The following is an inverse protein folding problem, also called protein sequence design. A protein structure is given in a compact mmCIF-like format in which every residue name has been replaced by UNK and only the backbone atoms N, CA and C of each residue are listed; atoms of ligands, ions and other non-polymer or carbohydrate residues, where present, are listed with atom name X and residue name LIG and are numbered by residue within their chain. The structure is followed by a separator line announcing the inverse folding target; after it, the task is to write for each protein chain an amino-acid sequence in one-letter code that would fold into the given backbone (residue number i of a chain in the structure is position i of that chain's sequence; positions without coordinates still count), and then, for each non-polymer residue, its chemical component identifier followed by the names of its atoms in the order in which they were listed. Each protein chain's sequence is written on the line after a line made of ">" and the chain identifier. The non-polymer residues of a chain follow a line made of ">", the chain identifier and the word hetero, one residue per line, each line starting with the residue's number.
data_IF_073147492862
#
_entry.id   IF_073147492862
#
_cell.length_a   1.000
_cell.length_b   1.000
_cell.length_c   1.000
_cell.angle_alpha   90.00
_cell.angle_beta   90.00
_cell.angle_gamma   90.00
#
_symmetry.space_group_name_H-M   'P 1'
#
loop_
_entity.id
_entity.type
_entity.pdbx_description
1 polymer ?
2 water ?
#
# COMPACT_ATOMS: atom_id res chain seq x y z
N UNK A 7 20.92 -2.24 -20.56
CA UNK A 7 19.64 -2.32 -21.29
C UNK A 7 19.03 -0.95 -21.54
N UNK A 8 19.01 -0.50 -22.79
CA UNK A 8 18.32 0.72 -23.14
C UNK A 8 16.82 0.44 -23.26
N UNK A 9 15.97 1.44 -23.08
CA UNK A 9 14.52 1.19 -23.05
C UNK A 9 13.97 0.95 -24.43
N UNK A 10 13.06 0.02 -24.54
CA UNK A 10 12.23 -0.07 -25.70
C UNK A 10 11.30 1.09 -25.87
N UNK A 11 10.72 1.55 -24.79
CA UNK A 11 9.76 2.62 -24.80
C UNK A 11 9.60 3.31 -23.42
N UNK A 12 9.30 4.60 -23.43
CA UNK A 12 9.04 5.36 -22.23
C UNK A 12 7.71 6.08 -22.30
N UNK A 13 6.91 5.92 -21.29
CA UNK A 13 5.55 6.47 -21.29
C UNK A 13 5.40 7.43 -20.10
N UNK A 14 5.03 8.69 -20.37
CA UNK A 14 4.78 9.60 -19.26
C UNK A 14 3.32 9.48 -18.86
N UNK A 15 3.05 9.78 -17.59
CA UNK A 15 1.69 9.78 -17.07
C UNK A 15 1.59 10.80 -15.93
N UNK A 16 0.38 11.32 -15.73
CA UNK A 16 0.05 12.28 -14.69
C UNK A 16 -1.30 11.90 -14.14
N UNK A 17 -1.44 11.95 -12.81
CA UNK A 17 -2.66 11.51 -12.15
C UNK A 17 -2.90 12.34 -10.89
N UNK A 18 -4.17 12.38 -10.48
CA UNK A 18 -4.61 12.98 -9.21
C UNK A 18 -4.99 11.84 -8.28
N UNK A 19 -4.34 11.76 -7.12
CA UNK A 19 -4.44 10.56 -6.30
C UNK A 19 -5.26 10.74 -5.02
N UNK A 20 -5.97 11.83 -4.87
CA UNK A 20 -6.81 12.00 -3.69
C UNK A 20 -6.26 13.07 -2.77
N UNK A 21 -6.82 13.11 -1.57
CA UNK A 21 -6.51 14.16 -0.60
C UNK A 21 -5.90 13.58 0.67
N UNK A 22 -5.11 14.42 1.34
CA UNK A 22 -4.50 14.15 2.65
C UNK A 22 -5.44 14.71 3.71
N UNK A 23 -6.05 13.84 4.52
CA UNK A 23 -6.99 14.31 5.52
C UNK A 23 -6.34 14.84 6.80
N UNK A 24 -7.12 15.54 7.61
CA UNK A 24 -6.56 16.19 8.79
C UNK A 24 -6.29 15.20 9.94
N UNK A 25 -5.38 15.59 10.82
CA UNK A 25 -4.93 14.75 11.94
C UNK A 25 -5.73 15.00 13.22
N UNK A 26 -6.17 13.91 13.86
CA UNK A 26 -6.92 13.97 15.09
C UNK A 26 -6.21 13.34 16.29
N UNK A 27 -5.33 12.38 16.09
CA UNK A 27 -4.56 11.78 17.19
C UNK A 27 -3.55 12.69 17.86
N UNK A 28 -2.86 13.46 17.07
CA UNK A 28 -1.71 14.18 17.46
C UNK A 28 -0.44 13.44 17.18
N UNK A 29 -0.54 12.13 17.06
CA UNK A 29 0.58 11.29 16.70
C UNK A 29 0.68 11.03 15.19
N UNK A 30 1.67 10.28 14.74
CA UNK A 30 1.79 9.95 13.34
C UNK A 30 0.61 9.17 12.81
N UNK A 31 0.11 9.59 11.68
CA UNK A 31 -0.97 8.91 10.98
C UNK A 31 -0.55 8.76 9.54
N UNK A 32 -0.84 7.62 8.93
CA UNK A 32 -0.55 7.43 7.52
C UNK A 32 -1.75 7.89 6.70
N UNK A 33 -1.49 8.60 5.61
CA UNK A 33 -2.59 9.10 4.79
C UNK A 33 -2.54 8.61 3.35
N UNK A 34 -1.41 8.07 2.90
CA UNK A 34 -1.38 7.46 1.57
C UNK A 34 -0.20 6.51 1.48
N UNK A 35 -0.35 5.52 0.60
CA UNK A 35 0.72 4.57 0.31
C UNK A 35 0.59 4.20 -1.18
N UNK A 36 1.48 4.74 -2.01
CA UNK A 36 1.30 4.66 -3.46
C UNK A 36 2.34 3.71 -4.08
N UNK A 37 1.89 2.54 -4.50
CA UNK A 37 2.70 1.59 -5.27
C UNK A 37 3.00 2.12 -6.66
N UNK A 38 4.26 2.04 -7.08
CA UNK A 38 4.70 2.50 -8.41
C UNK A 38 4.86 1.38 -9.45
N UNK A 39 4.80 0.10 -9.06
CA UNK A 39 4.90 -0.98 -10.05
C UNK A 39 3.84 -0.82 -11.15
N UNK A 40 4.23 -0.87 -12.44
CA UNK A 40 3.28 -0.47 -13.50
C UNK A 40 2.01 -1.30 -13.53
N UNK A 41 2.02 -2.56 -13.11
CA UNK A 41 0.75 -3.28 -13.05
C UNK A 41 -0.03 -3.00 -11.77
N UNK A 42 0.50 -2.19 -10.83
CA UNK A 42 -0.20 -1.99 -9.57
C UNK A 42 -0.86 -0.61 -9.44
N UNK A 43 -0.44 0.39 -10.21
CA UNK A 43 -1.18 1.64 -10.23
C UNK A 43 -2.59 1.36 -10.72
N UNK A 44 -3.54 2.19 -10.29
CA UNK A 44 -4.96 1.93 -10.52
C UNK A 44 -5.51 2.91 -11.55
N UNK A 45 -6.19 2.38 -12.57
CA UNK A 45 -6.83 3.18 -13.60
C UNK A 45 -8.27 3.46 -13.16
N UNK A 46 -8.53 4.69 -12.70
CA UNK A 46 -9.85 5.14 -12.26
C UNK A 46 -9.99 6.62 -12.57
N UNK A 47 -11.10 7.18 -12.15
CA UNK A 47 -11.33 8.57 -12.35
C UNK A 47 -10.22 9.30 -11.64
N UNK A 48 -9.62 10.22 -12.36
CA UNK A 48 -8.48 10.96 -11.90
C UNK A 48 -7.15 10.34 -12.29
N UNK A 49 -7.17 9.11 -12.72
CA UNK A 49 -5.94 8.42 -13.10
C UNK A 49 -5.98 7.66 -14.44
N UNK A 50 -6.74 8.14 -15.39
CA UNK A 50 -6.95 7.42 -16.65
C UNK A 50 -5.69 7.25 -17.44
N UNK A 51 -4.75 8.16 -17.24
CA UNK A 51 -3.47 8.10 -17.86
C UNK A 51 -2.66 6.83 -17.48
N UNK A 52 -3.01 6.15 -16.41
CA UNK A 52 -2.34 4.92 -15.99
C UNK A 52 -2.76 3.70 -16.81
N UNK A 53 -3.76 3.83 -17.70
CA UNK A 53 -4.20 2.73 -18.52
C UNK A 53 -3.07 2.21 -19.39
N UNK A 54 -2.45 3.09 -20.16
CA UNK A 54 -1.28 2.65 -20.96
C UNK A 54 -0.19 2.05 -20.10
N UNK A 55 0.04 2.60 -18.91
CA UNK A 55 1.13 2.13 -18.06
C UNK A 55 0.91 0.66 -17.70
N UNK A 56 -0.29 0.32 -17.24
CA UNK A 56 -0.62 -1.06 -16.96
C UNK A 56 -0.43 -1.92 -18.20
N UNK A 57 -0.83 -1.40 -19.37
CA UNK A 57 -0.76 -2.20 -20.58
C UNK A 57 0.69 -2.53 -20.90
N UNK A 58 1.58 -1.54 -20.86
CA UNK A 58 2.99 -1.81 -21.10
C UNK A 58 3.56 -2.76 -20.05
N UNK A 59 3.19 -2.57 -18.77
CA UNK A 59 3.69 -3.44 -17.72
C UNK A 59 3.31 -4.89 -17.94
N UNK A 60 2.18 -5.13 -18.60
CA UNK A 60 1.79 -6.49 -18.91
C UNK A 60 2.50 -7.01 -20.15
N UNK A 61 3.10 -6.16 -20.97
CA UNK A 61 3.72 -6.69 -22.18
C UNK A 61 5.24 -6.75 -22.12
N UNK A 62 5.86 -6.05 -21.18
CA UNK A 62 7.29 -6.05 -21.04
C UNK A 62 7.64 -6.67 -19.70
N UNK A 63 8.93 -6.99 -19.52
CA UNK A 63 9.34 -7.78 -18.36
C UNK A 63 10.20 -6.98 -17.37
N UNK A 64 10.80 -5.87 -17.80
CA UNK A 64 11.59 -5.00 -16.94
C UNK A 64 11.05 -3.57 -17.03
N UNK A 65 10.96 -2.88 -15.88
CA UNK A 65 10.55 -1.47 -15.84
C UNK A 65 11.55 -0.65 -15.04
N UNK A 66 11.50 0.67 -15.26
CA UNK A 66 12.16 1.62 -14.35
C UNK A 66 11.51 2.99 -14.50
N UNK A 67 11.84 3.89 -13.58
CA UNK A 67 11.30 5.25 -13.60
C UNK A 67 12.36 6.22 -14.09
N UNK A 68 11.96 7.12 -15.01
CA UNK A 68 12.87 8.19 -15.44
C UNK A 68 12.94 9.30 -14.40
N UNK A 69 11.84 9.54 -13.69
CA UNK A 69 11.74 10.60 -12.70
C UNK A 69 10.42 10.43 -11.97
N UNK A 70 10.27 11.15 -10.86
CA UNK A 70 9.03 11.09 -10.08
C UNK A 70 8.83 12.39 -9.31
N UNK A 71 7.79 13.13 -9.67
CA UNK A 71 7.40 14.36 -9.01
C UNK A 71 6.06 14.15 -8.32
N UNK A 72 6.01 14.46 -7.02
CA UNK A 72 4.78 14.39 -6.24
C UNK A 72 4.48 15.81 -5.76
N UNK A 73 3.37 16.38 -6.22
CA UNK A 73 3.00 17.76 -5.92
C UNK A 73 1.91 17.79 -4.85
N UNK A 74 2.13 18.58 -3.81
CA UNK A 74 1.12 18.82 -2.79
C UNK A 74 0.54 20.22 -2.94
N UNK A 75 -0.77 20.31 -3.11
CA UNK A 75 -1.48 21.58 -3.24
C UNK A 75 -2.36 21.84 -2.00
N UNK A 76 -2.07 22.92 -1.29
CA UNK A 76 -2.84 23.27 -0.10
C UNK A 76 -4.30 23.51 -0.41
N UNK A 78 -6.32 24.55 1.99
CA UNK A 78 -6.78 25.28 3.19
C UNK A 78 -5.66 26.17 3.70
N UNK A 79 -5.98 27.47 3.86
CA UNK A 79 -4.94 28.45 4.14
C UNK A 79 -4.34 28.35 5.53
N UNK A 80 -3.13 28.93 5.70
CA UNK A 80 -2.48 28.91 7.02
C UNK A 80 -3.13 29.87 8.00
N UNK A 81 -3.88 30.86 7.50
CA UNK A 81 -4.76 31.62 8.38
C UNK A 81 -5.81 30.71 9.02
N UNK A 82 -6.19 29.63 8.35
CA UNK A 82 -7.36 28.90 8.82
C UNK A 82 -6.98 27.78 9.79
N UNK A 83 -5.87 27.06 9.52
CA UNK A 83 -5.50 25.89 10.30
C UNK A 83 -4.05 25.98 10.72
N UNK A 84 -3.74 25.19 11.74
CA UNK A 84 -2.49 25.27 12.45
C UNK A 84 -2.27 23.92 13.12
N UNK A 85 -1.00 23.55 13.28
CA UNK A 85 -0.65 22.43 14.14
C UNK A 85 -0.14 21.17 13.44
N UNK A 86 -0.28 21.04 12.12
CA UNK A 86 0.01 19.79 11.44
C UNK A 86 1.14 19.93 10.44
N UNK A 87 2.01 18.91 10.40
CA UNK A 87 3.08 18.75 9.43
C UNK A 87 2.86 17.47 8.63
N UNK A 88 3.11 17.54 7.32
CA UNK A 88 2.90 16.47 6.37
C UNK A 88 4.26 16.06 5.81
N UNK A 89 4.54 14.76 5.81
CA UNK A 89 5.83 14.25 5.38
C UNK A 89 5.64 13.26 4.23
N UNK A 90 6.26 13.57 3.09
CA UNK A 90 6.24 12.72 1.90
C UNK A 90 7.53 11.92 1.90
N UNK A 91 7.46 10.61 1.78
CA UNK A 91 8.71 9.84 1.82
C UNK A 91 8.72 8.71 0.80
N UNK A 92 9.94 8.27 0.48
CA UNK A 92 10.20 7.16 -0.45
C UNK A 92 10.49 5.88 0.34
N UNK A 93 9.58 4.90 0.25
CA UNK A 93 9.84 3.57 0.76
C UNK A 93 10.43 2.75 -0.38
N UNK A 94 11.71 2.38 -0.32
CA UNK A 94 12.37 1.82 -1.51
C UNK A 94 11.93 0.40 -1.86
N UNK A 95 11.56 -0.44 -0.88
CA UNK A 95 11.16 -1.81 -1.19
C UNK A 95 9.67 -2.05 -1.02
N UNK A 96 8.91 -1.03 -0.64
CA UNK A 96 7.49 -1.20 -0.32
C UNK A 96 7.28 -2.25 0.78
N UNK A 97 8.02 -2.09 1.87
CA UNK A 97 7.96 -3.00 2.99
C UNK A 97 7.55 -2.24 4.24
N UNK A 98 6.51 -2.66 4.94
CA UNK A 98 6.05 -1.92 6.11
C UNK A 98 7.13 -1.78 7.17
N UNK A 99 7.14 -0.62 7.81
CA UNK A 99 8.17 -0.25 8.77
C UNK A 99 7.57 -0.01 10.17
N UNK A 100 8.36 -0.35 11.16
CA UNK A 100 7.96 -0.19 12.53
C UNK A 100 8.55 1.01 13.23
N UNK A 101 9.24 1.86 12.51
CA UNK A 101 9.96 2.95 13.12
C UNK A 101 9.26 4.29 13.22
N UNK A 102 8.09 4.40 12.64
CA UNK A 102 7.26 5.57 12.73
C UNK A 102 8.03 6.83 12.34
N UNK A 103 7.77 7.94 12.99
CA UNK A 103 8.14 9.20 12.43
C UNK A 103 9.62 9.34 12.28
N UNK A 104 10.38 8.95 13.27
CA UNK A 104 11.82 9.18 13.20
C UNK A 104 12.46 8.33 12.09
N UNK A 105 11.90 7.13 11.85
CA UNK A 105 12.37 6.32 10.75
C UNK A 105 12.11 6.97 9.40
N UNK A 106 10.92 7.55 9.24
CA UNK A 106 10.60 8.32 8.05
C UNK A 106 11.61 9.42 7.81
N UNK A 107 12.20 9.96 8.88
CA UNK A 107 13.17 11.01 8.70
C UNK A 107 14.47 10.52 8.11
N UNK A 108 14.76 9.22 8.26
CA UNK A 108 15.98 8.68 7.67
C UNK A 108 15.84 8.59 6.15
N UNK A 109 14.63 8.34 5.64
CA UNK A 109 14.46 8.15 4.21
C UNK A 109 14.54 9.50 3.48
N UNK A 110 14.66 9.46 2.16
CA UNK A 110 14.55 10.69 1.40
C UNK A 110 13.12 11.20 1.57
N UNK A 111 12.98 12.48 1.90
CA UNK A 111 11.66 12.94 2.31
C UNK A 111 11.53 14.44 2.10
N UNK A 112 10.28 14.90 2.13
CA UNK A 112 9.94 16.31 2.13
C UNK A 112 8.83 16.57 3.15
N UNK A 113 9.04 17.57 4.02
CA UNK A 113 8.02 18.06 4.94
C UNK A 113 7.40 19.35 4.40
N UNK A 114 6.09 19.46 4.49
CA UNK A 114 5.40 20.70 4.12
C UNK A 114 4.42 21.12 5.22
N UNK A 115 4.44 22.39 5.57
CA UNK A 115 3.56 22.88 6.62
C UNK A 115 2.19 23.22 6.06
N UNK A 116 1.16 22.91 6.85
CA UNK A 116 -0.21 23.17 6.41
C UNK A 116 -0.33 24.58 5.84
N UNK A 117 -1.14 24.72 4.79
CA UNK A 117 -1.29 25.98 4.11
C UNK A 117 -0.17 26.33 3.15
N UNK A 118 0.73 25.40 2.83
CA UNK A 118 1.80 25.65 1.87
C UNK A 118 1.74 24.64 0.72
N UNK A 119 2.39 24.99 -0.39
CA UNK A 119 2.42 24.21 -1.62
C UNK A 119 3.83 23.69 -1.85
N UNK A 120 3.96 22.51 -2.47
CA UNK A 120 5.31 21.92 -2.57
C UNK A 120 5.36 20.81 -3.63
N UNK A 121 6.58 20.52 -4.08
CA UNK A 121 6.81 19.45 -5.05
C UNK A 121 8.00 18.61 -4.60
N UNK A 122 7.76 17.32 -4.41
CA UNK A 122 8.79 16.35 -4.03
C UNK A 122 9.36 15.75 -5.32
N UNK A 123 10.58 16.14 -5.68
CA UNK A 123 11.22 15.75 -6.93
C UNK A 123 12.23 14.66 -6.61
N UNK A 124 12.29 13.62 -7.45
CA UNK A 124 13.17 12.48 -7.24
C UNK A 124 13.98 12.21 -8.50
N UNK A 125 15.27 11.98 -8.31
CA UNK A 125 16.15 11.70 -9.43
C UNK A 125 16.13 10.20 -9.75
N UNK A 126 16.45 9.84 -11.00
CA UNK A 126 16.58 8.40 -11.34
C UNK A 126 17.48 7.60 -10.41
N UNK A 127 18.56 8.17 -9.91
CA UNK A 127 19.42 7.42 -8.98
C UNK A 127 18.69 7.07 -7.69
N UNK A 128 17.65 7.83 -7.32
CA UNK A 128 16.88 7.45 -6.14
C UNK A 128 15.95 6.26 -6.38
N UNK A 129 15.65 5.95 -7.64
CA UNK A 129 14.57 5.02 -7.96
C UNK A 129 15.06 3.69 -8.53
N UNK A 130 16.36 3.53 -8.76
CA UNK A 130 16.83 2.45 -9.63
C UNK A 130 16.68 1.07 -9.02
N UNK A 131 16.55 0.09 -9.89
CA UNK A 131 16.35 -1.27 -9.44
C UNK A 131 17.64 -2.04 -9.46
N UNK A 132 17.58 -3.25 -8.96
CA UNK A 132 18.80 -4.02 -8.73
C UNK A 132 19.35 -4.73 -9.98
N UNK A 133 18.57 -4.82 -11.04
CA UNK A 133 19.07 -5.29 -12.32
C UNK A 133 19.68 -4.22 -13.20
N UNK A 134 20.82 -3.70 -12.78
CA UNK A 134 21.48 -2.67 -13.54
C UNK A 134 20.51 -1.55 -13.76
N UNK A 135 19.79 -1.21 -12.72
CA UNK A 135 18.85 -0.11 -12.75
C UNK A 135 17.39 -0.49 -12.85
N UNK A 136 17.07 -1.71 -13.26
CA UNK A 136 15.71 -2.10 -13.60
C UNK A 136 15.07 -2.94 -12.52
N UNK A 137 13.74 -2.94 -12.50
CA UNK A 137 12.92 -3.83 -11.72
C UNK A 137 12.26 -4.81 -12.67
N UNK A 138 11.76 -5.92 -12.12
CA UNK A 138 10.98 -6.89 -12.84
C UNK A 138 9.49 -6.56 -12.72
N UNK A 139 8.75 -6.94 -13.75
CA UNK A 139 7.37 -6.51 -13.93
C UNK A 139 6.36 -7.53 -13.37
N UNK A 140 6.75 -8.81 -13.32
CA UNK A 140 5.89 -9.94 -12.98
C UNK A 140 5.81 -10.14 -11.46
N UNK A 141 4.67 -9.82 -10.87
CA UNK A 141 4.54 -9.76 -9.42
C UNK A 141 4.47 -11.13 -8.77
N UNK A 142 4.73 -12.22 -9.49
CA UNK A 142 4.89 -13.53 -8.86
C UNK A 142 6.33 -13.85 -8.50
N UNK A 143 7.29 -13.04 -8.92
CA UNK A 143 8.70 -13.32 -8.67
C UNK A 143 9.08 -12.99 -7.23
N UNK A 144 10.32 -13.36 -6.89
CA UNK A 144 10.95 -12.88 -5.66
C UNK A 144 10.74 -11.37 -5.56
N UNK A 145 10.34 -10.92 -4.37
CA UNK A 145 9.75 -9.59 -4.25
C UNK A 145 10.83 -8.51 -4.33
N UNK A 146 12.02 -8.82 -3.82
CA UNK A 146 13.08 -7.81 -3.77
C UNK A 146 13.37 -7.27 -5.15
N UNK A 147 12.98 -7.99 -6.19
CA UNK A 147 13.25 -7.57 -7.55
C UNK A 147 12.02 -7.02 -8.29
N UNK A 148 10.82 -7.16 -7.75
CA UNK A 148 9.61 -6.86 -8.47
C UNK A 148 8.92 -5.53 -8.08
N UNK A 149 8.64 -5.39 -6.80
CA UNK A 149 7.74 -4.38 -6.32
C UNK A 149 8.26 -2.98 -6.56
N UNK A 150 9.52 -2.76 -6.28
CA UNK A 150 10.11 -1.45 -6.44
C UNK A 150 9.57 -0.50 -5.40
N UNK A 151 9.80 0.79 -5.61
CA UNK A 151 9.58 1.79 -4.58
C UNK A 151 8.11 2.16 -4.40
N UNK A 152 7.85 2.84 -3.27
CA UNK A 152 6.54 3.38 -2.90
C UNK A 152 6.67 4.79 -2.31
N UNK A 153 5.65 5.60 -2.53
CA UNK A 153 5.53 6.91 -1.90
C UNK A 153 4.55 6.78 -0.74
N UNK A 154 4.97 7.24 0.44
CA UNK A 154 4.11 7.29 1.61
C UNK A 154 3.93 8.73 2.04
N UNK A 155 2.74 9.06 2.54
CA UNK A 155 2.47 10.36 3.12
C UNK A 155 1.95 10.17 4.53
N UNK A 156 2.58 10.84 5.50
CA UNK A 156 2.20 10.77 6.91
C UNK A 156 1.97 12.20 7.46
N UNK A 157 1.10 12.31 8.46
CA UNK A 157 0.92 13.59 9.15
C UNK A 157 1.37 13.47 10.61
N UNK A 158 1.85 14.60 11.16
CA UNK A 158 2.20 14.71 12.57
C UNK A 158 1.59 15.98 13.17
N UNK A 159 0.86 15.86 14.27
CA UNK A 159 0.37 17.04 14.97
C UNK A 159 -1.09 17.34 14.70
N UNK A 160 -1.86 17.57 15.78
CA UNK A 160 -3.32 17.72 15.66
C UNK A 160 -3.68 18.94 14.82
N UNK A 161 -4.62 18.78 13.90
CA UNK A 161 -5.00 19.90 13.03
C UNK A 161 -6.09 20.72 13.71
N UNK A 163 -8.49 24.27 13.96
CA UNK A 163 -9.00 25.51 13.40
C UNK A 163 -8.26 26.66 14.07
N UNK A 164 -7.69 27.55 13.28
CA UNK A 164 -6.78 28.52 13.86
C UNK A 164 -7.51 29.60 14.65
N UNK A 165 -8.84 29.72 14.51
CA UNK A 165 -9.63 30.69 15.28
C UNK A 165 -10.07 30.13 16.63
N UNK A 166 -10.94 29.12 16.61
CA UNK A 166 -11.50 28.57 17.84
C UNK A 166 -10.60 27.53 18.49
N UNK A 167 -9.52 27.13 17.82
CA UNK A 167 -8.60 26.11 18.33
C UNK A 167 -9.34 24.80 18.61
N UNK A 168 -10.39 24.54 17.85
CA UNK A 168 -11.11 23.28 17.92
C UNK A 168 -10.57 22.32 16.84
N UNK A 169 -11.06 21.08 16.87
CA UNK A 169 -10.62 20.08 15.89
C UNK A 169 -11.14 20.40 14.50
N UNK A 170 -10.23 20.36 13.53
CA UNK A 170 -10.58 20.66 12.15
C UNK A 170 -10.75 19.35 11.39
N UNK A 171 -11.85 19.23 10.65
CA UNK A 171 -12.18 18.06 9.85
C UNK A 171 -12.19 18.47 8.39
N UNK A 172 -11.46 17.76 7.55
CA UNK A 172 -11.41 18.11 6.15
C UNK A 172 -10.02 17.89 5.59
N UNK A 173 -9.93 18.10 4.28
CA UNK A 173 -8.71 17.79 3.58
C UNK A 173 -7.71 18.93 3.69
N UNK A 174 -6.43 18.57 3.80
CA UNK A 174 -5.37 19.56 3.89
C UNK A 174 -4.68 19.79 2.57
N UNK A 175 -4.48 18.73 1.78
CA UNK A 175 -3.71 18.78 0.54
C UNK A 175 -4.33 17.87 -0.51
N UNK A 176 -4.16 18.28 -1.76
CA UNK A 176 -4.46 17.47 -2.93
C UNK A 176 -3.16 16.86 -3.42
N UNK A 177 -3.19 15.56 -3.75
CA UNK A 177 -1.99 14.89 -4.25
C UNK A 177 -2.09 14.73 -5.77
N UNK A 178 -1.06 15.18 -6.46
CA UNK A 178 -0.87 14.93 -7.87
C UNK A 178 0.50 14.29 -8.10
N UNK A 179 0.55 13.21 -8.88
CA UNK A 179 1.81 12.52 -9.18
C UNK A 179 2.11 12.59 -10.68
N UNK A 180 3.37 12.88 -11.02
CA UNK A 180 3.78 12.83 -12.42
C UNK A 180 5.12 12.08 -12.56
N UNK A 181 5.16 11.15 -13.52
CA UNK A 181 6.30 10.27 -13.68
C UNK A 181 6.39 9.76 -15.12
N UNK A 182 7.42 8.97 -15.40
CA UNK A 182 7.57 8.32 -16.70
C UNK A 182 8.19 6.95 -16.49
N UNK A 183 7.43 5.91 -16.87
CA UNK A 183 7.83 4.52 -16.80
C UNK A 183 8.56 4.09 -18.08
N UNK A 184 9.75 3.51 -17.93
CA UNK A 184 10.46 2.93 -19.06
C UNK A 184 10.38 1.40 -19.02
N UNK A 185 10.29 0.77 -20.19
CA UNK A 185 10.09 -0.68 -20.30
C UNK A 185 11.07 -1.30 -21.29
N UNK A 186 11.45 -2.56 -21.02
CA UNK A 186 12.30 -3.32 -21.91
C UNK A 186 12.14 -4.81 -21.61
N UNK A 187 12.45 -5.64 -22.60
CA UNK A 187 12.29 -7.09 -22.52
C UNK A 187 10.84 -7.50 -22.67
N UNK A 188 10.61 -8.63 -23.32
CA UNK A 188 9.28 -9.03 -23.74
C UNK A 188 8.68 -10.02 -22.73
N UNK A 189 7.50 -9.69 -22.25
CA UNK A 189 6.77 -10.56 -21.34
C UNK A 189 6.66 -11.94 -21.94
N UNK A 190 7.26 -12.94 -21.27
CA UNK A 190 7.06 -14.32 -21.66
C UNK A 190 5.59 -14.61 -21.82
N UNK A 191 4.79 -14.13 -20.86
CA UNK A 191 3.35 -14.20 -20.92
C UNK A 191 2.84 -12.79 -20.68
N UNK A 192 2.11 -12.20 -21.60
CA UNK A 192 1.59 -10.90 -21.25
C UNK A 192 0.65 -10.85 -20.05
N UNK A 193 -0.36 -11.70 -19.96
CA UNK A 193 -1.23 -11.81 -18.78
C UNK A 193 -2.41 -10.81 -18.81
N UNK A 194 -2.27 -9.73 -19.55
CA UNK A 194 -3.33 -8.76 -19.85
C UNK A 194 -4.14 -8.21 -18.69
N UNK A 195 -3.48 -7.95 -17.58
CA UNK A 195 -3.85 -8.57 -16.32
C UNK A 195 -5.14 -8.16 -15.56
N UNK A 196 -5.47 -6.88 -15.49
CA UNK A 196 -6.67 -6.43 -14.80
C UNK A 196 -6.69 -6.86 -13.32
N UNK A 197 -5.73 -6.34 -12.55
CA UNK A 197 -5.71 -6.62 -11.11
C UNK A 197 -6.69 -5.68 -10.41
N UNK A 198 -7.48 -6.24 -9.50
CA UNK A 198 -8.51 -5.49 -8.78
C UNK A 198 -7.88 -4.49 -7.82
N UNK A 199 -8.42 -3.26 -7.81
CA UNK A 199 -8.06 -2.22 -6.86
C UNK A 199 -9.33 -1.52 -6.43
N UNK A 200 -9.63 -1.55 -5.14
CA UNK A 200 -10.91 -1.04 -4.70
C UNK A 200 -10.80 -0.50 -3.27
N UNK A 201 -11.92 -0.04 -2.75
CA UNK A 201 -12.01 0.55 -1.42
C UNK A 201 -13.27 0.01 -0.74
N UNK A 202 -13.16 -0.25 0.55
CA UNK A 202 -14.28 -0.65 1.39
C UNK A 202 -14.47 0.46 2.42
N UNK A 203 -15.46 1.34 2.17
CA UNK A 203 -15.56 2.63 2.84
C UNK A 203 -15.70 2.50 4.35
N UNK A 204 -16.36 1.44 4.85
CA UNK A 204 -16.41 1.20 6.28
C UNK A 204 -16.67 -0.27 6.53
N UNK A 205 -15.87 -0.88 7.40
CA UNK A 205 -15.99 -2.30 7.73
C UNK A 205 -15.36 -2.52 9.11
N UNK A 206 -15.87 -3.53 9.83
CA UNK A 206 -15.43 -3.87 11.18
C UNK A 206 -14.41 -5.01 11.12
N UNK A 207 -13.23 -4.79 11.69
CA UNK A 207 -12.17 -5.78 11.61
C UNK A 207 -11.78 -6.21 13.03
N UNK A 208 -11.40 -7.48 13.16
CA UNK A 208 -10.87 -8.03 14.40
C UNK A 208 -9.61 -8.80 14.06
N UNK A 209 -8.80 -9.05 15.10
CA UNK A 209 -7.53 -9.75 15.01
C UNK A 209 -7.49 -10.83 16.06
N UNK A 210 -7.07 -12.03 15.67
CA UNK A 210 -6.79 -13.07 16.64
C UNK A 210 -5.40 -13.66 16.42
N UNK A 211 -4.87 -14.20 17.50
CA UNK A 211 -3.57 -14.84 17.53
C UNK A 211 -3.31 -15.38 18.91
N UNK A 212 -2.22 -16.12 19.02
CA UNK A 212 -1.79 -16.72 20.28
C UNK A 212 -0.29 -16.93 20.16
N UNK A 213 0.38 -17.14 21.29
CA UNK A 213 1.84 -17.28 21.29
C UNK A 213 2.27 -18.41 20.36
N UNK A 214 3.13 -18.07 19.40
CA UNK A 214 3.59 -19.03 18.42
C UNK A 214 2.68 -19.21 17.22
N UNK A 215 1.50 -18.55 17.18
CA UNK A 215 0.63 -18.85 16.07
C UNK A 215 0.42 -17.63 15.17
N UNK A 216 -0.10 -17.81 13.95
CA UNK A 216 -0.20 -16.67 13.02
C UNK A 216 -1.25 -15.64 13.42
N UNK A 217 -0.91 -14.38 13.18
CA UNK A 217 -1.86 -13.28 13.27
C UNK A 217 -2.91 -13.44 12.19
N UNK A 218 -4.19 -13.37 12.58
CA UNK A 218 -5.31 -13.54 11.66
C UNK A 218 -6.20 -12.30 11.68
N UNK A 220 -10.00 -10.88 10.74
CA UNK A 220 -11.37 -11.25 10.42
C UNK A 220 -12.11 -10.07 9.81
N UNK A 221 -12.86 -10.34 8.74
CA UNK A 221 -13.64 -9.37 8.00
C UNK A 221 -15.06 -9.92 7.86
N UNK A 222 -16.12 -9.12 8.07
CA UNK A 222 -17.48 -9.64 7.91
C UNK A 222 -17.70 -10.22 6.52
N UNK A 223 -18.56 -11.25 6.47
CA UNK A 223 -18.61 -12.17 5.35
C UNK A 223 -19.13 -11.52 4.08
N UNK A 224 -19.96 -10.48 4.22
CA UNK A 224 -20.60 -9.84 3.08
C UNK A 224 -20.10 -8.43 2.85
N UNK A 225 -18.99 -8.05 3.48
CA UNK A 225 -18.30 -6.82 3.12
C UNK A 225 -17.82 -6.87 1.67
N UNK A 226 -17.73 -5.69 1.06
CA UNK A 226 -17.20 -5.56 -0.28
C UNK A 226 -15.82 -6.19 -0.40
N UNK A 227 -14.95 -5.97 0.62
CA UNK A 227 -13.61 -6.53 0.57
C UNK A 227 -13.64 -8.04 0.66
N UNK A 228 -14.29 -8.59 1.69
CA UNK A 228 -14.45 -10.04 1.76
C UNK A 228 -15.05 -10.57 0.47
N UNK A 229 -16.08 -9.88 -0.03
CA UNK A 229 -16.67 -10.26 -1.30
C UNK A 229 -15.63 -10.37 -2.40
N UNK A 230 -14.94 -9.26 -2.70
CA UNK A 230 -14.02 -9.23 -3.83
C UNK A 230 -12.89 -10.24 -3.67
N UNK A 231 -12.35 -10.39 -2.46
CA UNK A 231 -11.24 -11.33 -2.26
C UNK A 231 -11.66 -12.75 -2.60
N UNK A 232 -12.85 -13.17 -2.17
CA UNK A 232 -13.30 -14.52 -2.45
C UNK A 232 -13.54 -14.73 -3.94
N UNK A 233 -14.12 -13.73 -4.65
CA UNK A 233 -14.28 -13.91 -6.09
C UNK A 233 -12.94 -14.05 -6.79
N UNK A 234 -11.98 -13.19 -6.45
CA UNK A 234 -10.75 -13.06 -7.22
C UNK A 234 -9.54 -13.77 -6.60
N UNK A 235 -9.69 -14.46 -5.47
CA UNK A 235 -8.55 -15.15 -4.91
C UNK A 235 -8.34 -16.47 -5.64
N UNK A 236 -7.12 -16.70 -6.12
CA UNK A 236 -6.79 -17.92 -6.84
C UNK A 236 -7.23 -19.14 -6.06
N UNK A 237 -7.79 -20.11 -6.77
CA UNK A 237 -8.18 -21.35 -6.13
C UNK A 237 -6.98 -22.23 -5.80
N UNK A 238 -5.81 -21.96 -6.38
CA UNK A 238 -4.61 -22.67 -5.99
C UNK A 238 -4.16 -22.15 -4.62
N UNK A 239 -3.50 -23.02 -3.84
CA UNK A 239 -3.25 -22.73 -2.43
C UNK A 239 -1.91 -23.30 -1.99
N UNK A 240 -1.63 -23.10 -0.70
CA UNK A 240 -0.44 -23.62 -0.03
C UNK A 240 -0.80 -23.90 1.43
N UNK A 241 0.10 -24.59 2.11
CA UNK A 241 -0.04 -24.91 3.53
C UNK A 241 1.07 -24.28 4.36
N UNK A 242 0.72 -23.53 5.39
CA UNK A 242 1.72 -23.01 6.27
C UNK A 242 2.12 -24.12 7.18
N UNK A 243 3.36 -24.12 7.63
CA UNK A 243 3.52 -24.48 9.04
C UNK A 243 2.95 -25.87 9.17
N UNK A 244 2.12 -26.09 10.17
CA UNK A 244 1.68 -27.41 10.54
C UNK A 244 0.20 -27.37 10.74
N UNK A 245 -0.47 -28.45 10.31
CA UNK A 245 -1.79 -28.80 10.81
C UNK A 245 -2.74 -27.89 10.11
N UNK A 246 -2.18 -27.19 9.14
CA UNK A 246 -2.03 -25.76 9.20
C UNK A 246 -2.71 -25.26 7.97
N UNK A 247 -3.51 -24.23 8.11
CA UNK A 247 -4.63 -24.06 7.24
C UNK A 247 -4.18 -23.66 5.88
N UNK A 248 -4.99 -23.94 4.89
CA UNK A 248 -4.57 -23.56 3.55
C UNK A 248 -4.96 -22.11 3.26
N UNK A 249 -4.24 -21.51 2.32
CA UNK A 249 -4.38 -20.10 2.02
C UNK A 249 -4.18 -19.89 0.52
N UNK A 250 -4.98 -18.99 -0.05
CA UNK A 250 -4.90 -18.66 -1.47
C UNK A 250 -3.50 -18.17 -1.83
N UNK A 251 -3.08 -18.46 -3.06
CA UNK A 251 -1.81 -17.93 -3.51
C UNK A 251 -1.90 -16.48 -3.94
N UNK A 252 -3.11 -15.92 -3.93
CA UNK A 252 -3.33 -14.52 -4.24
C UNK A 252 -3.13 -13.67 -2.99
N UNK A 253 -2.26 -12.66 -3.11
CA UNK A 253 -1.98 -11.71 -2.03
C UNK A 253 -2.73 -10.41 -2.29
N UNK A 254 -3.09 -9.73 -1.20
CA UNK A 254 -3.71 -8.40 -1.23
C UNK A 254 -2.94 -7.48 -0.30
N UNK A 255 -2.65 -6.28 -0.77
CA UNK A 255 -2.16 -5.22 0.11
C UNK A 255 -3.36 -4.46 0.66
N UNK A 256 -3.35 -4.20 1.96
CA UNK A 256 -4.40 -3.50 2.67
C UNK A 256 -3.82 -2.23 3.27
N UNK A 257 -4.53 -1.11 3.14
CA UNK A 257 -4.16 0.16 3.77
C UNK A 257 -5.38 0.75 4.47
N UNK A 258 -5.20 1.08 5.75
CA UNK A 258 -6.25 1.58 6.62
C UNK A 258 -5.94 3.03 6.96
N UNK A 259 -6.81 3.94 6.52
CA UNK A 259 -6.73 5.35 6.89
C UNK A 259 -7.76 5.76 7.94
N UNK A 260 -8.69 4.89 8.31
CA UNK A 260 -9.54 5.19 9.45
C UNK A 260 -8.70 5.22 10.72
N UNK A 261 -8.78 6.34 11.44
CA UNK A 261 -7.91 6.65 12.57
C UNK A 261 -7.95 5.60 13.69
N UNK A 265 -9.13 2.82 16.62
CA UNK A 265 -7.73 2.44 16.64
C UNK A 265 -7.54 0.96 17.02
N UNK A 266 -7.05 0.17 16.07
CA UNK A 266 -7.11 -1.28 16.19
C UNK A 266 -6.05 -1.83 17.16
N UNK A 267 -6.40 -2.91 17.87
CA UNK A 267 -5.43 -3.54 18.76
C UNK A 267 -5.20 -4.98 18.28
N UNK A 268 -3.98 -5.45 18.46
CA UNK A 268 -3.66 -6.79 17.99
C UNK A 268 -2.96 -7.60 19.06
N UNK A 269 -2.88 -8.91 18.92
CA UNK A 269 -1.92 -9.67 19.71
C UNK A 269 -0.55 -9.04 19.62
N UNK A 270 0.28 -9.18 20.67
CA UNK A 270 1.65 -8.71 20.48
C UNK A 270 2.39 -9.64 19.51
N UNK A 271 3.50 -9.21 18.93
CA UNK A 271 4.09 -7.87 19.04
C UNK A 271 3.66 -6.91 17.94
N UNK A 272 2.45 -7.03 17.40
CA UNK A 272 2.15 -6.38 16.12
C UNK A 272 1.34 -5.09 16.24
N UNK A 273 1.34 -4.42 17.40
CA UNK A 273 0.68 -3.13 17.49
C UNK A 273 1.29 -2.14 16.49
N UNK A 274 2.60 -2.25 16.30
CA UNK A 274 3.28 -1.34 15.38
C UNK A 274 2.75 -1.46 13.95
N UNK A 275 2.33 -2.67 13.54
CA UNK A 275 1.98 -2.90 12.13
C UNK A 275 0.64 -2.28 11.78
N UNK A 276 -0.38 -2.55 12.60
CA UNK A 276 -1.70 -1.98 12.34
C UNK A 276 -1.68 -0.47 12.55
N UNK A 277 -0.91 0.03 13.51
CA UNK A 277 -0.75 1.48 13.64
C UNK A 277 -0.02 2.06 12.44
N UNK A 278 0.89 1.31 11.85
CA UNK A 278 1.52 1.77 10.63
C UNK A 278 0.54 1.91 9.49
N UNK A 279 -0.59 1.21 9.56
CA UNK A 279 -1.68 1.39 8.64
C UNK A 279 -1.72 0.47 7.42
N UNK A 280 -0.69 -0.32 7.13
CA UNK A 280 -0.78 -1.16 5.94
C UNK A 280 0.04 -2.43 6.11
N UNK A 281 -0.47 -3.51 5.52
CA UNK A 281 0.15 -4.83 5.57
C UNK A 281 -0.32 -5.64 4.36
N UNK A 282 0.03 -6.93 4.35
CA UNK A 282 -0.37 -7.87 3.32
C UNK A 282 -1.21 -8.99 3.93
N UNK A 283 -2.13 -9.54 3.13
CA UNK A 283 -3.02 -10.61 3.58
C UNK A 283 -3.16 -11.68 2.50
N UNK A 284 -3.50 -12.89 2.94
CA UNK A 284 -3.91 -13.99 2.09
C UNK A 284 -5.17 -14.58 2.70
N UNK A 285 -6.17 -14.84 1.86
CA UNK A 285 -7.43 -15.44 2.32
C UNK A 285 -7.20 -16.87 2.83
N UNK A 286 -7.74 -17.20 4.02
CA UNK A 286 -7.69 -18.56 4.55
C UNK A 286 -8.83 -19.35 3.94
N UNK A 287 -8.55 -20.62 3.60
CA UNK A 287 -9.59 -21.58 3.30
C UNK A 287 -10.40 -21.86 4.55
N UNK A 288 -11.71 -21.65 4.46
CA UNK A 288 -12.61 -22.03 5.53
C UNK A 288 -13.98 -22.29 4.95
N UNK A 289 -14.87 -22.75 5.82
CA UNK A 289 -16.27 -23.01 5.55
C UNK A 289 -17.10 -21.77 5.21
N UNK A 290 -16.63 -20.62 5.64
CA UNK A 290 -16.50 -20.30 7.04
C UNK A 290 -17.15 -18.95 7.24
N UNK A 291 -17.48 -18.55 8.47
CA UNK A 291 -17.58 -19.34 9.71
C UNK A 291 -16.28 -19.22 10.53
N UNK A 292 -16.41 -18.88 11.81
CA UNK A 292 -17.70 -18.80 12.47
C UNK A 292 -18.10 -17.35 12.62
N UNK A 293 -19.17 -16.93 11.99
CA UNK A 293 -19.13 -15.65 11.34
C UNK A 293 -18.00 -15.70 10.29
N UNK A 294 -17.05 -14.76 10.31
CA UNK A 294 -16.56 -13.97 9.16
C UNK A 294 -15.62 -14.71 8.22
N UNK A 295 -15.18 -14.09 7.13
CA UNK A 295 -13.97 -14.51 6.43
C UNK A 295 -12.68 -14.21 7.12
N UNK A 296 -11.67 -15.02 6.88
CA UNK A 296 -10.45 -14.93 7.65
C UNK A 296 -9.22 -14.90 6.76
N UNK A 297 -8.22 -14.16 7.24
CA UNK A 297 -7.06 -13.73 6.48
C UNK A 297 -5.81 -13.89 7.35
N UNK A 298 -4.77 -14.51 6.79
CA UNK A 298 -3.45 -14.46 7.41
C UNK A 298 -2.84 -13.11 7.09
N UNK A 299 -2.10 -12.56 8.05
CA UNK A 299 -1.41 -11.29 7.91
C UNK A 299 0.07 -11.56 7.70
N UNK A 300 0.72 -10.74 6.86
CA UNK A 300 2.10 -10.90 6.46
C UNK A 300 2.84 -9.57 6.59
N UNK A 301 4.09 -9.66 7.09
CA UNK A 301 4.89 -8.46 7.33
C UNK A 301 5.48 -7.89 6.06
N UNK A 302 5.48 -8.66 4.96
CA UNK A 302 6.05 -8.19 3.71
C UNK A 302 5.52 -9.03 2.56
N UNK A 303 5.72 -8.51 1.35
CA UNK A 303 5.28 -9.23 0.16
C UNK A 303 6.04 -10.54 -0.01
N UNK A 304 7.35 -10.54 0.20
CA UNK A 304 8.09 -11.79 0.07
C UNK A 304 7.63 -12.81 1.11
N UNK A 305 7.37 -12.35 2.36
CA UNK A 305 6.82 -13.21 3.40
C UNK A 305 5.51 -13.86 2.96
N UNK A 306 4.63 -13.08 2.29
CA UNK A 306 3.36 -13.62 1.77
C UNK A 306 3.58 -14.63 0.63
N UNK A 307 4.39 -14.25 -0.37
CA UNK A 307 4.75 -15.17 -1.44
C UNK A 307 5.32 -16.49 -0.90
N UNK A 308 6.07 -16.43 0.20
CA UNK A 308 6.75 -17.60 0.77
C UNK A 308 5.95 -18.30 1.85
N UNK A 309 4.71 -17.85 2.13
CA UNK A 309 3.84 -18.48 3.12
C UNK A 309 4.44 -18.43 4.52
N UNK A 310 4.96 -17.27 4.91
CA UNK A 310 5.54 -17.05 6.23
C UNK A 310 4.74 -15.96 6.95
N UNK A 311 3.64 -16.30 7.62
CA UNK A 311 2.82 -15.26 8.28
C UNK A 311 3.44 -14.70 9.55
N UNK A 312 2.92 -13.56 9.95
CA UNK A 312 3.36 -12.92 11.17
C UNK A 312 2.96 -13.81 12.34
N UNK A 313 3.91 -14.08 13.23
CA UNK A 313 3.71 -15.03 14.31
C UNK A 313 3.62 -14.26 15.62
N UNK A 314 2.50 -14.42 16.32
CA UNK A 314 2.25 -13.67 17.55
C UNK A 314 3.09 -14.19 18.73
N UNK A 315 3.40 -13.28 19.66
CA UNK A 315 4.01 -13.64 20.93
C UNK A 315 2.99 -13.92 22.03
N UNK A 316 1.73 -13.58 21.82
CA UNK A 316 0.71 -13.85 22.83
C UNK A 316 -0.69 -13.71 22.28
N UNK A 317 -1.67 -13.82 23.18
CA UNK A 317 -3.07 -13.65 22.81
C UNK A 317 -3.49 -12.19 22.80
N UNK A 318 -4.67 -11.94 22.22
CA UNK A 318 -5.12 -10.56 22.06
C UNK A 318 -5.44 -9.98 23.44
N UNK A 319 -5.03 -8.75 23.75
CA UNK A 319 -5.23 -8.27 25.12
C UNK A 319 -6.69 -7.88 25.43
N UNK A 329 -15.40 0.81 11.90
CA UNK A 329 -14.19 1.39 12.49
C UNK A 329 -13.04 1.61 11.50
N UNK A 330 -12.98 0.87 10.37
CA UNK A 330 -11.93 1.08 9.38
C UNK A 330 -12.46 1.36 7.98
N UNK A 331 -11.69 2.16 7.24
CA UNK A 331 -11.82 2.35 5.80
C UNK A 331 -10.60 1.73 5.15
N UNK A 332 -10.80 0.62 4.44
CA UNK A 332 -9.72 -0.14 3.82
C UNK A 332 -9.63 0.17 2.34
N UNK A 333 -8.43 0.49 1.88
CA UNK A 333 -8.09 0.52 0.46
C UNK A 333 -7.24 -0.70 0.18
N UNK A 334 -7.57 -1.47 -0.86
CA UNK A 334 -6.89 -2.73 -1.10
C UNK A 334 -6.54 -2.91 -2.58
N UNK A 335 -5.42 -3.61 -2.79
CA UNK A 335 -4.85 -3.87 -4.11
C UNK A 335 -4.51 -5.34 -4.22
N UNK A 336 -5.05 -5.99 -5.25
CA UNK A 336 -4.65 -7.33 -5.62
C UNK A 336 -3.24 -7.26 -6.18
N UNK A 338 -1.48 -9.72 -7.19
CA UNK A 338 -1.09 -11.04 -7.63
C UNK A 338 -2.15 -11.70 -8.48
N UNK A 339 -1.70 -12.38 -9.54
CA UNK A 339 -2.53 -13.32 -10.28
C UNK A 339 -1.72 -14.59 -10.49
N UNK A 340 -1.99 -15.61 -9.74
CA UNK A 340 -1.20 -16.83 -9.89
C UNK A 340 -1.78 -17.58 -11.08
N UNK A 341 -1.25 -17.37 -12.25
CA UNK A 341 -0.40 -18.31 -12.93
C UNK A 341 0.45 -17.45 -13.83
N UNK A 342 1.67 -17.88 -14.07
CA UNK A 342 2.81 -17.06 -13.70
C UNK A 342 3.68 -16.99 -14.91
#
# INVERSE_FOLDING_TARGET
>A
KQGVTGPKPAICQTATATLGTIGSNTTGATEIEACILLNPVLVKDATGSTQFGPVQALGAQYSMWKLKYLNVRLTSXVGASAVNGTVVRISLNPTSTPSSTSWSGLGARKHLDVTVGKNAVFKLKPSDLGGPRDGWWLTNTNDNASDTLGPSIEIHTLGQTXSSYQNTQFTGGLFLVELSSAWCFTGYAANPNLVNLVKSTDKSVNVTFEGSAGTPLIXNVPEHSHFARTAVEHSSLSTSLSRAGGESSSDTVWQVLNTAVSAAELVTPPPFNWLVKGGWWFVKLIAGRARTGARRFYVYLSYQDALSNKPALCTGGVPASARQSNPVRTTLQFTQXNQPSLGHGGGGHHHHHH
#
